data_IF_732219487090
#
_entry.id   IF_732219487090
#
_cell.length_a   1.000
_cell.length_b   1.000
_cell.length_c   1.000
_cell.angle_alpha   90.00
_cell.angle_beta   90.00
_cell.angle_gamma   90.00
#
_symmetry.space_group_name_H-M   'P 1'
#
loop_
_entity.id
_entity.type
_entity.pdbx_description
1 polymer ?
#
# COMPACT_ATOMS: atom_id res chain seq x y z
N UNK A 1 -18.88 4.89 -6.90
CA UNK A 1 -17.45 5.14 -7.52
C UNK A 1 -17.13 3.81 -5.85
N UNK A 2 -17.54 2.99 -6.09
CA UNK A 2 -17.30 2.33 -4.48
C UNK A 2 -16.76 0.61 -4.70
N UNK A 3 -16.50 -0.09 -5.74
CA UNK A 3 -16.60 -0.95 -6.53
C UNK A 3 -14.90 -1.19 -6.19
N UNK A 4 -14.56 -0.54 -6.60
CA UNK A 4 -12.97 0.19 -6.85
C UNK A 4 -11.99 -0.10 -5.42
N UNK A 5 -12.20 0.56 -4.70
CA UNK A 5 -12.11 0.91 -3.25
C UNK A 5 -12.08 -0.97 -2.56
N UNK A 6 -13.10 -1.19 -2.70
CA UNK A 6 -13.08 -2.75 -1.88
C UNK A 6 -12.14 -3.79 -2.71
N UNK A 7 -12.20 -3.44 -4.22
CA UNK A 7 -11.02 -4.58 -4.85
C UNK A 7 -9.50 -4.47 -4.29
N UNK A 8 -9.19 -2.81 -4.41
CA UNK A 8 -8.28 -2.45 -3.65
C UNK A 8 -7.67 -2.28 -2.62
N UNK A 9 -8.23 -2.67 -1.81
CA UNK A 9 -7.94 -2.83 -0.26
C UNK A 9 -8.39 -4.31 0.14
N UNK A 10 -8.62 -5.49 -0.68
CA UNK A 10 -8.46 -6.19 -0.90
C UNK A 10 -7.27 -7.05 -1.53
N UNK A 11 -6.78 -6.42 -2.41
CA UNK A 11 -5.34 -6.44 -3.42
C UNK A 11 -4.38 -6.51 -1.95
N UNK A 12 -4.56 -5.01 -1.53
CA UNK A 12 -3.28 -4.91 -0.90
C UNK A 12 -3.56 -5.71 0.58
N UNK A 13 -4.42 -6.23 1.31
CA UNK A 13 -4.49 -7.52 2.09
C UNK A 13 -3.57 -8.61 1.84
N UNK A 14 -4.07 -9.24 0.49
CA UNK A 14 -4.21 -9.69 -0.04
C UNK A 14 -1.90 -10.28 -0.64
N UNK A 15 -1.67 -8.68 -0.60
CA UNK A 15 0.07 -8.60 -1.07
C UNK A 15 0.43 -8.94 0.83
N UNK A 16 -0.10 -8.17 1.35
CA UNK A 16 0.21 -8.34 2.79
C UNK A 16 0.41 -9.55 3.71
N UNK A 17 -0.41 -10.25 3.32
CA UNK A 17 -0.82 -11.71 3.57
C UNK A 17 0.26 -12.69 2.93
N UNK A 18 0.77 -12.37 2.00
CA UNK A 18 1.39 -13.44 0.81
C UNK A 18 3.27 -12.61 1.41
N UNK A 19 3.21 -11.47 1.93
CA UNK A 19 4.59 -11.24 2.47
C UNK A 19 5.17 -11.67 3.45
N UNK A 20 6.26 -12.38 3.32
CA UNK A 20 7.05 -12.54 4.43
C UNK A 20 8.20 -11.68 5.62
N UNK A 21 7.58 -10.75 5.26
CA UNK A 21 8.08 -9.36 5.99
C UNK A 21 7.37 -7.89 5.80
N UNK A 22 7.82 -7.00 6.86
CA UNK A 22 7.51 -5.68 6.15
C UNK A 22 8.26 -4.87 4.59
N UNK A 23 6.93 -4.32 4.19
CA UNK A 23 6.75 -3.87 2.29
C UNK A 23 6.53 -2.55 2.64
N UNK A 24 7.49 -2.06 1.58
CA UNK A 24 6.94 0.01 1.38
C UNK A 24 5.73 -0.50 0.63
N UNK A 25 4.86 0.96 0.65
CA UNK A 25 3.72 1.27 -0.07
C UNK A 25 4.34 1.07 -1.74
N UNK A 26 5.76 1.12 -1.81
CA UNK A 26 6.49 1.10 -3.16
C UNK A 26 6.10 -0.06 -4.02
N UNK A 27 6.82 -1.25 -2.80
CA UNK A 27 6.43 -2.71 -3.18
C UNK A 27 5.43 -3.22 -3.49
N UNK A 28 4.41 -2.73 -2.50
CA UNK A 28 2.79 -3.19 -2.29
C UNK A 28 2.10 -2.46 -3.79
N UNK A 29 2.02 -1.13 -4.13
CA UNK A 29 1.95 -0.79 -5.42
C UNK A 29 2.13 -1.40 -6.76
N UNK A 30 3.39 -2.02 -6.87
CA UNK A 30 4.20 -2.71 -8.14
C UNK A 30 3.10 -3.97 -7.87
N UNK A 31 3.14 -4.74 -6.76
CA UNK A 31 2.32 -6.01 -6.98
C UNK A 31 0.93 -5.99 -7.18
N UNK A 32 0.31 -4.78 -7.03
CA UNK A 32 -1.43 -4.82 -7.64
C UNK A 32 -1.47 -3.92 -8.80
N UNK A 33 -0.62 -3.63 -9.49
CA UNK A 33 -0.66 -3.06 -10.89
C UNK A 33 -1.47 -1.69 -11.06
N UNK A 34 -1.03 -1.22 -9.77
CA UNK A 34 -1.63 -0.28 -9.41
C UNK A 34 -1.17 1.28 -10.82
N UNK A 35 -1.97 1.81 -11.32
CA UNK A 35 -1.35 2.69 -12.02
C UNK A 35 -0.29 4.05 -11.51
N UNK A 36 0.73 3.95 -11.59
CA UNK A 36 1.89 5.02 -10.61
C UNK A 36 0.93 6.92 -11.15
N UNK A 37 0.28 7.37 -10.59
CA UNK A 37 0.44 8.89 -10.48
C UNK A 37 1.81 9.18 -9.87
N UNK A 38 2.86 9.26 -10.77
CA UNK A 38 3.87 9.99 -10.75
C UNK A 38 3.89 11.64 -10.68
N UNK A 39 3.12 12.28 -10.06
CA UNK A 39 2.96 13.90 -9.72
C UNK A 39 4.51 13.97 -9.08
N UNK A 40 6.04 13.74 -9.63
CA UNK A 40 7.09 14.26 -9.27
C UNK A 40 6.90 15.48 -9.16
N UNK A 41 6.35 15.89 -8.28
CA UNK A 41 6.40 17.94 -7.13
C UNK A 41 7.28 18.30 -6.75
N UNK A 42 7.95 17.05 -5.97
CA UNK A 42 9.05 17.61 -5.29
C UNK A 42 10.53 15.99 -5.21
N UNK A 43 11.58 16.27 -5.60
CA UNK A 43 12.43 15.39 -6.18
C UNK A 43 12.65 14.59 -4.97
N UNK A 44 12.51 13.26 -5.02
CA UNK A 44 13.03 12.39 -3.84
C UNK A 44 12.33 10.79 -3.96
N UNK A 45 11.42 10.72 -3.87
CA UNK A 45 10.23 9.33 -3.55
C UNK A 45 8.96 9.49 -4.26
N UNK A 46 8.62 8.37 -5.47
CA UNK A 46 7.53 8.06 -5.65
C UNK A 46 6.41 8.12 -4.31
N UNK A 47 5.53 8.81 -4.28
CA UNK A 47 4.46 9.45 -2.85
C UNK A 47 3.28 8.64 -3.53
N UNK A 48 3.43 7.46 -3.04
CA UNK A 48 2.23 6.41 -2.56
C UNK A 48 0.92 6.97 -2.24
N UNK A 49 0.77 7.84 -2.48
CA UNK A 49 -0.90 8.89 -1.68
C UNK A 49 -1.69 7.68 -1.26
N UNK A 50 -2.22 6.80 -2.25
CA UNK A 50 -2.92 6.23 -2.23
C UNK A 50 -3.26 4.92 -1.50
N UNK A 51 -2.11 4.44 -1.73
CA UNK A 51 -1.51 3.04 -0.64
C UNK A 51 -1.70 3.66 1.06
N UNK A 52 -0.91 4.53 1.17
CA UNK A 52 -0.90 4.85 2.96
C UNK A 52 -2.28 5.14 3.05
N UNK A 53 -3.35 5.33 2.89
CA UNK A 53 -4.84 5.46 3.22
C UNK A 53 -5.24 4.44 3.00
N UNK A 54 -4.81 3.48 1.86
CA UNK A 54 -5.71 1.77 2.16
C UNK A 54 -5.08 1.28 3.34
N UNK A 55 -3.88 1.06 3.53
CA UNK A 55 -3.19 0.58 4.64
C UNK A 55 -3.93 0.86 6.33
N UNK A 56 -3.67 1.70 6.38
CA UNK A 56 -5.00 2.37 7.52
C UNK A 56 -6.44 2.19 7.92
N UNK A 57 -6.99 2.37 6.18
CA UNK A 57 -8.52 1.42 6.35
C UNK A 57 -8.51 -0.03 6.96
N UNK A 58 -7.17 -0.73 6.46
CA UNK A 58 -7.28 -2.44 6.50
C UNK A 58 -6.37 -2.58 7.98
N UNK A 59 -6.01 -1.51 8.58
CA UNK A 59 -5.86 -1.79 10.01
C UNK A 59 -4.14 -2.22 10.01
N UNK A 60 -3.25 -2.00 8.76
CA UNK A 60 -2.06 -2.43 8.39
C UNK A 60 -1.11 -1.72 9.52
N UNK A 61 0.18 -2.40 9.80
CA UNK A 61 1.09 -2.18 10.99
C UNK A 61 1.89 -1.71 10.55
N UNK A 62 2.14 -0.33 10.68
CA UNK A 62 3.14 0.59 10.19
C UNK A 62 4.75 0.74 11.03
N UNK A 63 5.60 0.27 10.84
CA UNK A 63 6.89 -0.36 11.16
C UNK A 63 7.80 1.01 11.06
N UNK A 64 8.74 0.78 11.28
CA UNK A 64 9.99 1.96 11.27
C UNK A 64 10.18 2.22 9.22
N UNK A 65 10.99 3.28 8.97
CA UNK A 65 11.52 3.53 7.96
C UNK A 65 10.29 3.50 7.00
N UNK A 66 8.56 3.63 7.09
CA UNK A 66 7.57 4.02 6.14
C UNK A 66 6.95 3.01 6.05
N UNK A 67 7.74 1.42 6.19
CA UNK A 67 7.21 -0.10 6.03
C UNK A 67 6.39 -0.54 6.38
N UNK A 68 5.43 -1.50 6.03
CA UNK A 68 3.33 -1.68 6.60
C UNK A 68 4.19 -3.46 6.99
N UNK A 69 2.92 -4.05 7.55
CA UNK A 69 3.09 -5.34 7.93
C UNK A 69 1.69 -5.40 7.63
N UNK A 70 0.92 -7.21 7.65
CA UNK A 70 -0.39 -7.08 7.62
C UNK A 70 -1.24 -6.73 9.05
N UNK A 71 -2.56 -6.69 9.14
CA UNK A 71 -3.07 -6.39 10.35
C UNK A 71 -2.38 -7.76 11.39
N UNK A 72 -3.00 -7.21 12.90
CA UNK A 72 -2.53 -8.64 13.43
C UNK A 72 -4.02 -9.30 13.65
N UNK A 73 -3.79 -10.80 13.40
CA UNK A 73 -4.98 -11.21 13.12
C UNK A 73 -6.09 -11.67 14.51
#
# INVERSE_FOLDING_TARGET
MNYDTQHRNAAVLHVLNEATGPMTPNDIASKINEPWCCDSHWGGYPMSAPISAILKRICAVKVKRGQWLKPAA
#
